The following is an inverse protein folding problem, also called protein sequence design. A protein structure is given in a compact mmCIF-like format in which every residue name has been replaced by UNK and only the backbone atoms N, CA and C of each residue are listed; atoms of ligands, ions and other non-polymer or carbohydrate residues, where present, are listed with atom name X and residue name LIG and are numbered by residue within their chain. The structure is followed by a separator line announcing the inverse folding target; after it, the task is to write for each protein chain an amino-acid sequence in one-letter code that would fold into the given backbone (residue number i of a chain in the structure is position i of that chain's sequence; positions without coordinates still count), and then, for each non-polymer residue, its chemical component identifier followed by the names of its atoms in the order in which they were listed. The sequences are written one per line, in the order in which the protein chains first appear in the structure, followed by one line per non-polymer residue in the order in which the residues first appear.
data_IF_592706272024
#
_entry.id   IF_592706272024
#
_cell.length_a   1.000
_cell.length_b   1.000
_cell.length_c   1.000
_cell.angle_alpha   90.00
_cell.angle_beta   90.00
_cell.angle_gamma   90.00
#
_symmetry.space_group_name_H-M   'P 1'
#
loop_
_entity.id
_entity.type
_entity.pdbx_description
1 polymer ?
#
# COMPACT_ATOMS: atom_id res chain seq x y z
N UNK A 1 -22.26 2.18 0.85
CA UNK A 1 -21.02 1.53 1.15
C UNK A 1 -20.66 0.83 0.63
N UNK A 2 -19.82 -0.24 -0.50
CA UNK A 2 -19.92 -0.94 -1.17
C UNK A 2 -18.87 -1.96 -0.01
N UNK A 3 -20.27 -2.75 -0.02
CA UNK A 3 -19.74 -4.05 0.78
C UNK A 3 -18.53 -4.81 0.37
N UNK A 4 -17.67 -4.90 0.57
CA UNK A 4 -16.47 -5.59 -0.60
C UNK A 4 -16.57 -7.10 0.64
N UNK A 5 -16.78 -7.94 -0.15
CA UNK A 5 -16.80 -9.69 0.98
C UNK A 5 -15.51 -10.25 0.94
N UNK A 6 -14.77 -10.22 2.04
CA UNK A 6 -12.97 -11.05 1.88
C UNK A 6 -13.40 -12.11 1.97
N UNK A 7 -13.02 -13.14 1.37
CA UNK A 7 -12.93 -14.55 1.28
C UNK A 7 -11.57 -15.20 2.10
N UNK A 8 -11.66 -15.96 3.00
CA UNK A 8 -10.19 -16.55 3.61
C UNK A 8 -9.20 -17.05 2.64
N UNK A 9 -9.20 -17.20 1.34
CA UNK A 9 -8.77 -18.17 0.75
C UNK A 9 -7.58 -16.54 0.16
N UNK A 10 -8.43 -15.43 -0.19
CA UNK A 10 -7.73 -14.03 -0.75
C UNK A 10 -7.01 -13.45 0.48
N UNK A 11 -7.22 -13.72 1.85
CA UNK A 11 -6.40 -13.51 3.01
C UNK A 11 -5.26 -14.14 3.41
N UNK A 12 -5.42 -15.24 2.86
CA UNK A 12 -4.44 -16.39 3.06
C UNK A 12 -3.16 -16.14 2.27
N UNK A 13 -3.74 -15.85 1.31
CA UNK A 13 -2.78 -15.37 0.05
C UNK A 13 -1.88 -14.24 0.55
N UNK A 14 -2.76 -12.66 0.57
CA UNK A 14 -1.81 -11.84 0.44
C UNK A 14 -0.88 -12.03 2.03
N UNK A 15 -1.57 -12.78 2.88
CA UNK A 15 -0.62 -12.82 3.98
C UNK A 15 0.54 -13.50 3.89
N UNK A 16 0.60 -14.85 2.62
CA UNK A 16 1.67 -15.55 3.21
C UNK A 16 2.56 -14.72 1.92
N UNK A 17 2.29 -13.79 1.00
CA UNK A 17 2.54 -12.74 0.51
C UNK A 17 4.13 -11.97 1.21
N UNK A 18 3.14 -11.40 2.00
CA UNK A 18 4.03 -10.43 2.97
C UNK A 18 4.80 -11.16 3.45
N UNK A 19 4.99 -12.18 4.26
CA UNK A 19 5.70 -13.13 4.85
C UNK A 19 6.92 -13.44 4.29
N UNK A 20 6.36 -13.67 2.54
CA UNK A 20 7.81 -14.03 1.54
C UNK A 20 8.83 -12.65 1.50
N UNK A 21 7.95 -11.65 1.67
CA UNK A 21 8.03 -9.75 1.72
C UNK A 21 9.26 -9.46 3.02
N UNK A 22 8.36 -9.57 4.13
CA UNK A 22 9.02 -9.09 5.31
C UNK A 22 10.06 -10.41 6.07
N UNK A 23 9.13 -11.51 6.26
CA UNK A 23 10.24 -13.00 6.35
C UNK A 23 10.83 -13.40 5.79
N UNK A 24 11.57 -13.12 4.35
CA UNK A 24 12.26 -13.72 3.70
C UNK A 24 12.64 -13.18 2.36
N UNK A 25 12.85 -11.51 2.94
CA UNK A 25 13.18 -10.30 2.15
C UNK A 25 13.21 -10.45 0.63
N UNK A 26 12.11 -11.38 0.10
CA UNK A 26 11.68 -11.47 -1.01
C UNK A 26 11.14 -9.88 -2.03
N UNK A 27 12.06 -9.73 -2.86
CA UNK A 27 11.31 -8.79 -3.63
C UNK A 27 9.68 -8.57 -3.82
N UNK A 28 8.74 -7.46 -3.81
CA UNK A 28 7.73 -7.33 -3.52
C UNK A 28 7.04 -7.58 -4.98
N UNK A 29 7.21 -6.77 -6.21
CA UNK A 29 7.36 -6.69 -7.10
C UNK A 29 7.39 -8.29 -7.82
N UNK A 30 8.60 -8.99 -7.66
CA UNK A 30 8.40 -10.31 -7.81
C UNK A 30 7.21 -11.06 -7.21
N UNK A 31 6.92 -11.04 -6.18
CA UNK A 31 6.24 -11.94 -5.11
C UNK A 31 4.53 -11.72 -5.81
N UNK A 32 4.49 -10.48 -5.62
CA UNK A 32 3.28 -9.93 -6.37
C UNK A 32 2.70 -11.00 -8.04
N UNK A 33 3.47 -10.32 -8.75
CA UNK A 33 4.06 -11.13 -10.24
C UNK A 33 3.22 -12.44 -10.12
N UNK A 34 4.31 -13.44 -9.25
CA UNK A 34 4.41 -14.68 -8.89
C UNK A 34 2.73 -15.10 -8.46
N UNK A 35 2.23 -14.42 -6.88
CA UNK A 35 1.24 -14.69 -6.62
C UNK A 35 -0.09 -13.95 -7.59
N UNK A 36 0.14 -13.32 -8.52
CA UNK A 36 -1.12 -12.90 -9.52
C UNK A 36 -1.23 -14.12 -10.87
N UNK A 37 0.42 -14.89 -11.00
CA UNK A 37 0.44 -15.86 -11.78
C UNK A 37 -0.41 -17.13 -11.67
N UNK A 38 -0.43 -17.25 -10.06
CA UNK A 38 -0.83 -18.57 -9.63
C UNK A 38 -2.49 -18.34 -9.59
N UNK A 39 -3.08 -17.39 -9.32
CA UNK A 39 -4.31 -17.31 -8.82
C UNK A 39 -4.92 -16.99 -9.99
N UNK A 40 -5.27 -17.72 -10.77
CA UNK A 40 -5.98 -17.66 -12.29
C UNK A 40 -7.57 -17.75 -12.61
N UNK A 41 -8.21 -17.57 -11.22
CA UNK A 41 -9.21 -17.89 -10.97
C UNK A 41 -9.98 -16.48 -10.90
N UNK A 42 -8.96 -15.54 -10.18
CA UNK A 42 -9.04 -14.05 -9.55
C UNK A 42 -9.18 -12.90 -10.98
N UNK A 43 -10.60 -12.50 -10.44
CA UNK A 43 -11.10 -11.30 -11.53
C UNK A 43 -10.17 -10.19 -11.22
N UNK A 44 -10.88 -9.42 -12.27
CA UNK A 44 -9.77 -7.93 -12.25
C UNK A 44 -9.82 -7.27 -10.77
N UNK A 45 -10.93 -7.53 -10.09
CA UNK A 45 -11.43 -6.90 -8.82
C UNK A 45 -10.22 -7.26 -7.94
N UNK A 46 -10.28 -8.71 -7.75
CA UNK A 46 -9.45 -9.45 -6.30
C UNK A 46 -8.01 -9.41 -6.85
N UNK A 47 -7.29 -9.33 -8.21
CA UNK A 47 -6.47 -8.44 -8.51
C UNK A 47 -5.68 -7.01 -7.89
N UNK A 48 -6.65 -6.28 -8.32
CA UNK A 48 -6.17 -5.00 -7.82
C UNK A 48 -6.11 -5.05 -6.59
N UNK A 49 -7.74 -5.74 -5.38
CA UNK A 49 -6.98 -5.46 -4.03
C UNK A 49 -5.82 -6.51 -3.28
N UNK A 50 -5.45 -7.22 -3.97
CA UNK A 50 -4.52 -7.87 -3.44
C UNK A 50 -3.08 -7.68 -3.89
N UNK A 51 -2.81 -6.58 -4.96
CA UNK A 51 -1.70 -5.94 -5.23
C UNK A 51 -1.62 -4.86 -4.83
N UNK A 52 -2.89 -4.04 -4.25
CA UNK A 52 -2.71 -2.99 -3.78
C UNK A 52 -2.83 -3.04 -2.15
N UNK A 53 -3.35 -4.39 -1.55
CA UNK A 53 -3.24 -4.42 -0.23
C UNK A 53 -1.45 -4.64 0.22
N UNK A 54 -1.41 -5.01 -0.87
CA UNK A 54 0.34 -5.43 -0.28
C UNK A 54 1.07 -4.54 -0.89
N UNK A 55 1.04 -3.50 -1.75
CA UNK A 55 1.97 -2.33 -1.98
C UNK A 55 1.80 -1.37 -0.85
N UNK A 56 -0.10 -1.34 -0.39
CA UNK A 56 -0.35 -0.28 0.99
C UNK A 56 0.53 -0.78 2.29
N UNK A 57 0.55 -2.00 2.66
CA UNK A 57 1.03 -2.70 3.47
C UNK A 57 2.99 -2.70 3.36
N UNK A 58 3.45 -2.85 2.57
CA UNK A 58 4.77 -2.54 2.62
C UNK A 58 5.32 -1.21 2.80
N UNK A 59 4.61 -0.21 1.73
CA UNK A 59 4.68 1.52 2.33
C UNK A 59 4.67 1.95 3.57
N UNK A 60 3.54 1.14 3.70
CA UNK A 60 2.89 1.92 5.58
C UNK A 60 3.50 1.00 6.40
N UNK A 61 4.21 -0.41 6.66
CA UNK A 61 4.77 -1.11 7.56
C UNK A 61 4.48 -0.76 8.67
N UNK A 62 5.32 0.17 9.12
CA UNK A 62 5.51 1.01 10.48
C UNK A 62 4.47 1.43 11.40
N UNK A 63 3.72 2.28 10.32
CA UNK A 63 2.57 3.08 11.09
C UNK A 63 1.36 1.94 11.16
N UNK A 64 1.21 0.83 10.48
CA UNK A 64 0.37 -0.17 10.46
C UNK A 64 0.41 -1.06 11.57
N UNK A 65 2.03 -1.61 11.68
CA UNK A 65 2.00 -1.83 13.25
C UNK A 65 2.32 -1.22 14.54
N UNK A 66 2.48 0.18 14.15
CA UNK A 66 2.21 0.78 15.66
C UNK A 66 0.35 0.93 15.75
N UNK A 67 -0.35 1.00 14.99
CA UNK A 67 -2.28 1.11 15.15
C UNK A 67 -2.58 -0.03 15.57
N UNK A 68 -1.90 -1.36 14.78
CA UNK A 68 -2.25 -2.90 15.34
C UNK A 68 -1.57 -3.16 17.00
N UNK A 69 -0.53 -2.62 16.82
CA UNK A 69 -0.21 -2.84 18.67
C UNK A 69 -1.39 -2.23 19.28
N UNK A 70 -2.04 -0.74 19.38
CA UNK A 70 -3.00 -0.31 20.41
C UNK A 70 -4.44 -0.91 20.11
N UNK A 71 -4.69 -0.90 18.31
CA UNK A 71 -5.74 -1.81 18.16
C UNK A 71 -6.54 -3.16 18.34
N UNK A 72 -5.11 -3.94 18.09
CA UNK A 72 -5.66 -5.04 18.14
C UNK A 72 -4.62 -6.05 19.07
N UNK A 73 -3.43 -5.43 19.57
CA UNK A 73 -2.74 -5.94 20.79
C UNK A 73 -1.33 -7.57 19.81
N UNK A 74 -1.93 -7.13 18.82
CA UNK A 74 -0.69 -8.02 17.79
C UNK A 74 -0.06 -7.57 16.18
N UNK A 75 0.90 -7.83 16.14
CA UNK A 75 1.18 -7.16 14.72
C UNK A 75 1.81 -8.21 13.44
N UNK A 76 0.86 -9.36 13.70
CA UNK A 76 1.11 -10.61 12.70
C UNK A 76 0.65 -9.67 10.96
N UNK A 77 0.92 -10.79 10.06
CA UNK A 77 0.42 -10.07 8.91
C UNK A 77 -1.44 -9.54 8.15
N UNK A 78 -1.82 -10.59 9.29
CA UNK A 78 -3.27 -10.90 9.35
C UNK A 78 -3.78 -9.02 10.13
N UNK A 79 -3.25 -9.06 11.16
CA UNK A 79 -3.71 -7.80 11.90
C UNK A 79 -2.71 -6.48 11.18
N UNK A 80 -2.05 -6.84 10.61
CA UNK A 80 -2.00 -5.79 9.24
C UNK A 80 -2.76 -5.38 8.18
N UNK A 81 -2.69 -6.37 7.52
CA UNK A 81 -3.95 -6.33 6.53
C UNK A 81 -5.60 -5.85 7.13
N UNK A 82 -6.05 -6.61 8.24
CA UNK A 82 -7.07 -5.62 8.70
C UNK A 82 -7.35 -4.14 9.50
N UNK A 83 -6.09 -3.82 9.70
CA UNK A 83 -5.80 -2.32 9.86
C UNK A 83 -5.62 -1.18 8.58
N UNK A 84 -4.87 -1.66 7.55
CA UNK A 84 -5.20 -1.48 5.71
C UNK A 84 -6.49 -1.45 5.48
N UNK A 85 -7.52 -2.63 6.10
CA UNK A 85 -8.77 -2.92 5.59
C UNK A 85 -9.83 -1.79 6.01
N UNK A 86 -9.71 -1.71 7.61
CA UNK A 86 -10.28 -0.53 8.07
C UNK A 86 -10.05 0.54 7.78
N UNK A 87 -8.81 1.03 7.23
CA UNK A 87 -8.60 2.32 6.53
C UNK A 87 -9.09 2.23 5.76
N UNK A 88 -9.63 1.64 4.76
CA UNK A 88 -10.27 1.32 3.42
C UNK A 88 -12.17 1.76 4.18
N UNK A 89 -11.93 1.61 5.36
CA UNK A 89 -14.28 1.19 5.64
C UNK A 89 -14.36 0.42 5.48
N UNK A 90 -13.18 -0.69 5.81
CA UNK A 90 -13.94 -2.04 5.40
C UNK A 90 -13.87 -2.47 7.29
N UNK A 91 -14.78 -3.33 7.23
CA UNK A 91 -15.22 -4.36 9.14
C UNK A 91 -14.86 -5.56 8.38
N UNK A 92 -13.90 -5.89 9.39
CA UNK A 92 -14.02 -7.64 9.40
C UNK A 92 -14.83 -8.75 9.85
N UNK A 93 -15.23 -9.34 8.73
CA UNK A 93 -16.04 -10.20 8.89
C UNK A 93 -15.93 -11.58 10.15
N UNK A 94 -16.75 -11.83 10.85
CA UNK A 94 -17.02 -12.55 12.29
C UNK A 94 -15.75 -13.87 12.19
N UNK A 95 -15.37 -14.45 10.95
CA UNK A 95 -14.53 -15.36 10.54
C UNK A 95 -13.11 -15.04 10.57
N UNK A 96 -12.76 -13.54 10.69
CA UNK A 96 -11.34 -13.07 10.66
C UNK A 96 -10.88 -12.86 12.05
N UNK A 97 -10.98 -13.89 13.42
CA UNK A 97 -10.31 -14.02 14.73
C UNK A 97 -9.73 -12.46 14.92
N UNK A 98 -10.42 -11.52 15.38
CA UNK A 98 -10.42 -10.16 15.23
C UNK A 98 -11.88 -9.39 15.97
N UNK A 99 -11.73 -9.29 17.45
CA UNK A 99 -12.44 -9.04 18.61
C UNK A 99 -13.04 -7.22 17.95
N UNK A 100 -14.60 -7.06 17.69
CA UNK A 100 -15.19 -6.45 17.17
C UNK A 100 -13.96 -4.62 17.40
N UNK A 101 -13.18 -4.60 15.91
CA UNK A 101 -12.50 -3.66 15.34
C UNK A 101 -13.61 -2.73 15.21
N UNK A 102 -13.41 -1.57 16.17
CA UNK A 102 -13.91 0.01 15.46
C UNK A 102 -13.20 0.66 14.72
N UNK A 103 -13.55 0.37 13.40
CA UNK A 103 -13.13 0.93 12.24
C UNK A 103 -12.90 2.58 11.81
N UNK A 104 -13.77 3.51 12.86
CA UNK A 104 -13.97 4.32 12.70
C UNK A 104 -12.41 4.74 13.62
N UNK A 105 -12.61 3.94 15.45
CA UNK A 105 -10.99 4.43 16.02
C UNK A 105 -9.88 3.86 15.35
N UNK A 106 -9.63 3.68 14.27
CA UNK A 106 -8.88 2.64 13.72
C UNK A 106 -8.51 3.70 12.86
N UNK A 107 -9.48 4.52 11.88
CA UNK A 107 -9.47 5.82 11.24
C UNK A 107 -8.76 6.77 11.95
N UNK A 108 -9.49 7.05 12.74
CA UNK A 108 -8.45 8.32 13.80
C UNK A 108 -7.68 7.76 14.38
N UNK A 109 -6.98 7.27 14.58
CA UNK A 109 -5.32 5.98 15.45
C UNK A 109 -4.49 6.71 14.27
N UNK A 110 -4.57 6.12 12.68
CA UNK A 110 -4.23 6.10 11.74
C UNK A 110 -3.87 7.82 11.22
N UNK A 111 -4.12 8.86 11.62
CA UNK A 111 -4.65 9.81 11.13
C UNK A 111 -3.87 11.24 12.54
N UNK A 112 -3.86 10.27 13.87
CA UNK A 112 -3.43 10.57 14.93
C UNK A 112 -2.16 10.34 14.88
N UNK A 113 -1.14 9.80 14.46
CA UNK A 113 0.28 9.20 14.44
C UNK A 113 1.21 10.34 14.58
N UNK A 114 1.28 11.00 15.44
CA UNK A 114 2.53 11.98 15.52
C UNK A 114 3.64 12.40 15.24
N UNK A 115 4.79 10.66 14.83
CA UNK A 115 5.81 11.05 15.06
C UNK A 115 5.95 10.98 13.93
N UNK A 116 6.90 11.95 13.06
CA UNK A 116 7.09 11.81 11.58
C UNK A 116 7.36 10.32 10.97
N UNK A 117 8.78 10.02 11.40
CA UNK A 117 9.05 8.84 10.83
C UNK A 117 8.40 7.25 10.81
N UNK A 118 7.11 7.26 12.09
CA UNK A 118 6.03 5.94 12.06
C UNK A 118 5.30 6.67 10.83
N UNK A 119 4.53 8.12 10.81
CA UNK A 119 3.50 8.53 9.99
C UNK A 119 3.40 7.79 8.20
N UNK A 120 5.00 8.50 8.57
CA UNK A 120 5.49 8.23 6.73
C UNK A 120 6.37 6.76 6.89
N UNK A 121 5.86 5.58 7.67
CA UNK A 121 6.65 4.68 7.86
C UNK A 121 7.86 4.25 7.04
N UNK A 122 9.09 5.75 7.74
CA UNK A 122 10.56 5.34 7.21
C UNK A 122 11.43 5.08 8.45
N UNK A 123 12.31 3.87 8.34
CA UNK A 123 13.26 3.93 9.41
C UNK A 123 13.68 4.99 10.38
N UNK A 124 14.25 5.15 11.76
CA UNK A 124 14.53 6.20 12.34
C UNK A 124 15.92 6.19 12.13
N UNK A 125 16.83 5.99 11.74
CA UNK A 125 18.02 6.27 10.50
C UNK A 125 17.50 6.75 9.35
N UNK A 126 17.10 6.87 8.67
CA UNK A 126 16.33 7.48 7.52
C UNK A 126 16.02 8.74 7.84
N UNK A 127 15.05 8.73 8.71
CA UNK A 127 14.32 10.09 8.87
C UNK A 127 15.16 11.04 9.82
N UNK A 128 16.21 10.73 10.56
CA UNK A 128 17.46 11.78 11.20
C UNK A 128 18.39 11.85 9.89
N UNK A 129 18.82 10.99 9.14
CA UNK A 129 19.40 11.54 7.89
C UNK A 129 19.01 12.95 7.17
N UNK A 130 17.41 12.72 6.88
CA UNK A 130 16.98 13.56 5.82
C UNK A 130 16.73 14.74 6.62
N UNK A 131 16.62 15.13 8.03
CA UNK A 131 16.91 16.27 8.81
C UNK A 131 17.90 16.72 8.42
N UNK A 132 19.38 15.84 8.96
CA UNK A 132 20.46 16.95 8.57
C UNK A 132 20.60 17.33 7.39
N UNK A 133 20.42 16.65 6.37
CA UNK A 133 20.56 16.71 5.07
C UNK A 133 19.54 17.92 4.35
N UNK A 134 18.32 17.86 4.78
CA UNK A 134 17.30 18.92 3.68
C UNK A 134 16.71 19.66 4.93
N UNK A 135 17.26 19.48 5.99
CA UNK A 135 16.16 19.96 7.10
C UNK A 135 14.59 19.83 7.15
N UNK A 136 14.30 19.91 8.20
CA UNK A 136 12.55 19.44 8.60
C UNK A 136 11.79 19.82 8.35
N UNK A 137 11.18 20.97 7.41
CA UNK A 137 10.42 21.56 6.28
C UNK A 137 10.36 20.82 4.66
N UNK A 138 11.46 20.36 4.57
CA UNK A 138 11.75 19.95 3.41
C UNK A 138 11.64 18.48 3.28
N UNK A 139 12.11 18.03 4.47
CA UNK A 139 12.09 16.11 4.18
C UNK A 139 10.70 15.83 4.87
N UNK A 140 10.12 16.58 5.83
CA UNK A 140 8.95 16.45 5.71
C UNK A 140 7.82 16.48 4.23
N UNK A 141 7.72 17.38 3.58
CA UNK A 141 7.28 17.14 1.81
C UNK A 141 7.59 16.16 1.04
N UNK A 142 8.94 16.17 0.75
CA UNK A 142 9.76 14.88 0.74
C UNK A 142 8.79 13.63 0.49
N UNK A 143 9.26 12.87 2.31
CA UNK A 143 8.27 11.90 2.24
C UNK A 143 6.86 11.84 1.89
N UNK A 144 6.17 13.13 2.54
CA UNK A 144 4.74 12.56 1.85
C UNK A 144 4.68 12.46 0.54
N UNK A 145 5.49 13.30 0.00
CA UNK A 145 5.18 13.05 -1.70
C UNK A 145 5.92 11.44 -1.88
N UNK A 146 6.69 11.51 -1.54
CA UNK A 146 7.06 9.31 -1.81
C UNK A 146 6.33 8.64 -1.41
N UNK A 147 5.28 8.59 -0.46
CA UNK A 147 3.79 8.02 0.09
C UNK A 147 2.69 8.05 -0.49
N UNK A 148 3.11 8.61 -1.82
CA UNK A 148 1.30 9.02 -3.03
C UNK A 148 2.17 7.73 -4.09
N UNK A 149 0.88 7.70 -4.77
CA UNK A 149 0.89 7.12 -5.85
C UNK A 149 1.30 7.88 -6.61
N UNK A 150 2.66 7.34 -7.41
CA UNK A 150 3.47 7.82 -8.43
C UNK A 150 3.18 7.67 -10.16
N UNK A 151 2.95 8.98 -10.47
CA UNK A 151 2.42 9.61 -11.99
C UNK A 151 2.81 8.27 -12.40
N UNK A 152 2.37 8.24 -13.98
CA UNK A 152 2.93 7.28 -14.61
C UNK A 152 3.53 7.57 -16.14
N UNK A 153 5.19 8.05 -15.74
CA UNK A 153 5.59 8.83 -16.72
C UNK A 153 6.16 7.91 -17.85
N UNK A 154 6.09 8.32 -19.20
CA UNK A 154 6.38 7.82 -20.66
C UNK A 154 7.49 8.81 -21.25
N UNK A 155 8.59 7.84 -21.71
CA UNK A 155 10.03 8.69 -22.68
C UNK A 155 9.47 8.23 -23.56
N UNK A 156 9.47 8.87 -24.71
CA UNK A 156 9.27 8.99 -26.05
C UNK A 156 10.59 8.49 -26.59
N UNK A 157 10.15 7.15 -27.76
CA UNK A 157 11.29 6.87 -28.10
C UNK A 157 11.96 8.27 -29.50
N UNK A 158 12.36 8.43 -29.42
CA UNK A 158 12.66 10.25 -30.60
C UNK A 158 13.45 9.53 -31.72
N UNK A 159 13.71 8.00 -32.14
CA UNK A 159 13.85 7.78 -32.81
C UNK A 159 12.97 6.94 -34.02
N UNK A 160 11.62 6.93 -33.09
CA UNK A 160 10.02 6.49 -34.01
C UNK A 160 9.32 7.96 -33.95
N UNK A 161 9.18 8.68 -32.99
CA UNK A 161 7.53 9.50 -33.19
C UNK A 161 8.77 10.60 -32.66
N UNK A 162 7.34 11.60 -32.15
CA UNK A 162 7.78 12.56 -31.18
C UNK A 162 6.74 13.07 -30.38
N UNK A 163 6.92 13.49 -29.63
CA UNK A 163 6.34 13.90 -27.99
C UNK A 163 4.75 14.17 -28.52
N UNK A 164 4.40 15.28 -28.97
CA UNK A 164 2.87 15.70 -29.72
C UNK A 164 2.53 14.87 -30.27
N UNK A 165 3.17 13.65 -30.80
CA UNK A 165 2.25 12.64 -31.93
C UNK A 165 1.82 12.05 -31.03
N UNK A 166 2.76 11.30 -29.94
CA UNK A 166 2.50 9.82 -29.40
C UNK A 166 1.28 10.78 -28.31
N UNK A 167 0.89 12.03 -27.96
CA UNK A 167 0.14 12.43 -27.19
C UNK A 167 -1.38 12.49 -28.31
N UNK A 168 -1.00 12.68 -29.36
CA UNK A 168 -2.43 12.63 -29.85
C UNK A 168 -2.69 10.88 -30.39
N UNK A 169 -2.14 10.47 -30.15
CA UNK A 169 -2.06 9.16 -30.13
C UNK A 169 -2.77 8.13 -29.09
N UNK A 170 -1.98 8.35 -27.81
CA UNK A 170 -2.50 8.41 -26.67
C UNK A 170 -4.13 8.59 -26.71
N UNK A 171 -4.35 9.93 -26.98
CA UNK A 171 -5.47 10.19 -26.81
C UNK A 171 -6.72 9.75 -27.81
N UNK A 172 -6.26 9.45 -28.92
CA UNK A 172 -6.96 8.72 -29.95
C UNK A 172 -7.68 7.25 -29.23
N UNK A 173 -6.46 6.67 -28.19
CA UNK A 173 -6.72 5.50 -27.06
C UNK A 173 -7.82 5.84 -25.93
N UNK A 174 -8.22 6.90 -25.93
CA UNK A 174 -9.10 7.44 -24.31
C UNK A 174 -8.10 7.60 -23.22
N UNK A 175 -6.60 7.47 -23.80
CA UNK A 175 -5.48 7.86 -23.05
C UNK A 175 -5.40 9.45 -22.65
N UNK A 176 -5.16 10.23 -21.81
CA UNK A 176 -5.56 11.67 -21.33
C UNK A 176 -4.13 12.10 -20.73
N UNK A 177 -3.07 12.90 -21.42
CA UNK A 177 -1.53 13.15 -20.71
C UNK A 177 -1.44 14.55 -21.05
N UNK A 178 -0.33 15.11 -19.82
CA UNK A 178 0.00 16.22 -19.80
C UNK A 178 1.21 16.77 -20.30
#
# INVERSE_FOLDING_TARGET
MTTIKFHRNQIHAITKALDLIFGKNAKADEVVQRLLKGQKRWGSRDRRLAAGSIYDIVRYKRKYEAVATDMIGRTDHASLFWIWAAEQGYTPPDWADIEELDVNKVQEALNNVELRAIRESVPDWLDKLGVEELGEDRWEKELHVLNQEADVILRVNTLLTHPERLQQWLKEEGVETE
#
